data_IF_269320306750
#
_entry.id   IF_269320306750
#
_cell.length_a   1.000
_cell.length_b   1.000
_cell.length_c   1.000
_cell.angle_alpha   90.00
_cell.angle_beta   90.00
_cell.angle_gamma   90.00
#
_symmetry.space_group_name_H-M   'P 1'
#
loop_
_entity.id
_entity.type
_entity.pdbx_description
1 polymer ?
#
# COMPACT_ATOMS: atom_id res chain seq x y z
N UNK A 1 -31.62 20.55 32.50
CA UNK A 1 -32.05 19.88 31.50
C UNK A 1 -31.48 18.36 32.03
N UNK A 2 -31.85 17.31 31.51
CA UNK A 2 -31.70 15.69 31.73
C UNK A 2 -30.42 15.59 30.88
N UNK A 3 -29.10 15.12 31.34
CA UNK A 3 -28.59 14.56 30.50
C UNK A 3 -28.74 14.06 28.97
N UNK A 4 -29.50 13.26 29.10
CA UNK A 4 -29.53 12.74 27.57
C UNK A 4 -30.48 13.85 26.86
N UNK A 5 -31.18 14.58 27.04
CA UNK A 5 -31.31 16.01 25.98
C UNK A 5 -30.02 16.40 25.62
N UNK A 6 -29.19 17.18 26.83
CA UNK A 6 -27.92 17.55 26.87
C UNK A 6 -27.24 16.70 25.91
N UNK A 7 -26.97 15.61 25.23
CA UNK A 7 -25.96 14.83 24.71
C UNK A 7 -26.42 14.41 23.29
N UNK A 8 -28.11 14.21 22.98
CA UNK A 8 -28.39 14.95 21.88
C UNK A 8 -28.61 16.16 20.98
N UNK A 9 -28.58 16.94 22.33
CA UNK A 9 -28.54 18.13 20.95
C UNK A 9 -26.52 18.27 20.82
N UNK A 10 -25.86 18.18 21.70
CA UNK A 10 -24.31 18.07 21.23
C UNK A 10 -24.38 17.12 20.31
N UNK A 11 -24.29 15.82 19.72
CA UNK A 11 -24.12 14.91 18.88
C UNK A 11 -24.49 15.53 17.57
N UNK A 12 -25.74 16.07 17.26
CA UNK A 12 -26.16 17.21 16.29
C UNK A 12 -24.74 17.41 15.34
N UNK A 13 -23.82 18.29 16.47
CA UNK A 13 -22.46 18.69 16.39
C UNK A 13 -21.72 17.84 15.86
N UNK A 14 -21.42 16.86 16.73
CA UNK A 14 -20.10 16.07 16.49
C UNK A 14 -20.66 15.02 14.80
N UNK A 15 -21.71 15.02 14.85
CA UNK A 15 -21.83 14.11 13.35
C UNK A 15 -22.40 14.73 12.38
N UNK A 16 -22.45 16.19 12.29
CA UNK A 16 -22.83 17.21 11.09
C UNK A 16 -21.63 16.61 10.01
N UNK A 17 -20.30 16.72 10.18
CA UNK A 17 -19.56 16.60 8.84
C UNK A 17 -19.07 14.53 8.51
N UNK A 18 -20.32 13.85 9.53
CA UNK A 18 -20.16 12.07 9.12
C UNK A 18 -20.60 11.91 8.21
N UNK A 19 -19.70 11.34 7.10
CA UNK A 19 -19.84 10.82 5.79
C UNK A 19 -19.60 9.39 6.06
N UNK A 20 -20.18 8.66 5.15
CA UNK A 20 -20.40 7.28 5.10
C UNK A 20 -20.39 6.80 3.54
N UNK A 21 -19.65 5.92 3.33
CA UNK A 21 -19.48 4.79 1.82
C UNK A 21 -21.16 4.47 1.31
N UNK A 22 -21.84 4.84 0.66
CA UNK A 22 -22.94 4.58 0.16
C UNK A 22 -22.62 2.78 -0.33
N UNK A 23 -24.06 2.16 -0.06
CA UNK A 23 -23.88 0.25 0.12
C UNK A 23 -23.87 0.13 -1.11
N UNK A 24 -23.07 -0.92 -1.88
CA UNK A 24 -23.03 -1.36 -3.07
C UNK A 24 -21.89 -0.94 -3.49
N UNK A 25 -20.70 0.02 -3.05
CA UNK A 25 -19.25 0.46 -3.77
C UNK A 25 -18.36 -0.53 -2.83
N UNK A 26 -17.54 -0.81 -3.81
CA UNK A 26 -15.92 -1.09 -3.64
C UNK A 26 -15.28 -0.03 -2.71
N UNK A 27 -14.37 -0.84 -1.63
CA UNK A 27 -13.42 0.45 -1.09
C UNK A 27 -12.10 -0.24 -1.35
N UNK A 28 -11.64 0.73 -1.69
CA UNK A 28 -10.08 0.95 -1.70
C UNK A 28 -9.85 2.33 -0.72
N UNK A 29 -8.61 1.73 0.06
CA UNK A 29 -8.02 2.87 0.46
C UNK A 29 -6.80 3.09 0.65
N UNK A 30 -5.99 4.36 -0.04
CA UNK A 30 -4.52 4.70 0.35
C UNK A 30 -3.68 5.13 1.10
N UNK A 31 -3.12 4.98 1.67
CA UNK A 31 -1.76 5.72 2.72
C UNK A 31 -0.83 5.92 1.83
N UNK A 32 -0.16 7.59 2.75
CA UNK A 32 0.71 7.93 1.91
C UNK A 32 1.83 8.72 3.14
N UNK A 33 3.27 8.43 2.92
CA UNK A 33 3.64 8.63 3.90
C UNK A 33 4.53 10.66 3.76
N UNK A 34 3.62 11.26 5.05
CA UNK A 34 4.37 12.79 5.32
C UNK A 34 5.90 12.76 5.39
N UNK A 35 6.18 13.25 4.24
CA UNK A 35 7.78 14.01 4.36
C UNK A 35 9.13 12.91 4.62
N UNK A 36 8.42 11.97 3.46
CA UNK A 36 9.11 10.29 3.86
C UNK A 36 10.43 10.22 2.93
N UNK A 37 10.30 11.43 1.64
CA UNK A 37 11.80 11.39 1.57
C UNK A 37 12.58 12.20 1.92
N UNK A 38 12.52 13.14 2.84
CA UNK A 38 13.31 13.65 4.01
C UNK A 38 13.77 12.60 5.09
N UNK A 39 12.63 11.83 6.12
CA UNK A 39 13.28 10.30 5.80
C UNK A 39 13.65 9.59 5.80
N UNK A 40 14.03 9.33 4.16
CA UNK A 40 14.32 8.16 3.85
C UNK A 40 15.93 8.33 3.52
N UNK A 41 16.03 9.92 2.99
CA UNK A 41 17.49 10.33 2.05
C UNK A 41 18.17 10.83 3.29
N UNK A 42 17.70 12.08 4.60
CA UNK A 42 18.40 12.54 4.70
C UNK A 42 18.90 12.64 6.93
N UNK A 43 17.80 11.49 7.13
CA UNK A 43 17.41 11.07 8.84
C UNK A 43 17.67 9.97 8.54
N UNK A 44 17.28 8.63 7.74
CA UNK A 44 17.57 7.13 7.87
C UNK A 44 18.84 7.00 6.88
N UNK A 45 19.16 7.95 5.98
CA UNK A 45 20.08 7.17 4.51
C UNK A 45 19.87 6.05 4.02
N UNK A 46 18.71 5.54 3.76
CA UNK A 46 18.56 4.62 3.04
C UNK A 46 19.27 4.68 1.83
N UNK A 47 19.17 3.45 1.42
CA UNK A 47 20.08 3.39 -0.11
C UNK A 47 19.39 3.75 -0.93
N UNK A 48 19.86 4.38 -2.38
CA UNK A 48 19.10 5.01 -3.41
C UNK A 48 19.40 4.55 -4.71
N UNK A 49 18.68 4.38 -5.38
CA UNK A 49 17.17 4.67 -5.16
C UNK A 49 16.17 3.69 -4.30
N UNK A 50 16.39 2.43 -4.39
CA UNK A 50 15.34 1.68 -3.71
C UNK A 50 16.67 0.83 -2.09
N UNK A 51 15.61 0.66 -1.11
CA UNK A 51 16.53 0.37 -0.10
C UNK A 51 15.77 -1.19 0.51
N UNK A 52 16.15 -2.51 0.45
CA UNK A 52 15.49 -3.27 1.34
C UNK A 52 14.89 -3.50 2.55
N UNK A 53 15.37 -2.59 3.58
CA UNK A 53 15.13 -2.43 4.95
C UNK A 53 14.02 -1.39 4.66
N UNK A 54 13.68 -0.63 3.61
CA UNK A 54 12.82 0.11 4.25
C UNK A 54 11.30 -0.44 3.28
N UNK A 55 11.75 -1.04 2.25
CA UNK A 55 10.57 -2.09 1.52
C UNK A 55 9.93 -2.84 2.34
N UNK A 56 11.22 -3.54 3.44
CA UNK A 56 10.19 -4.18 4.22
C UNK A 56 9.76 -3.93 5.65
N UNK A 57 10.00 -2.55 6.05
CA UNK A 57 9.07 -1.87 7.14
C UNK A 57 7.71 -1.43 6.50
N UNK A 58 7.83 -1.05 5.07
CA UNK A 58 6.53 -1.30 4.48
C UNK A 58 5.70 -1.92 4.12
N UNK A 59 6.16 -3.16 3.94
CA UNK A 59 5.40 -4.27 3.71
C UNK A 59 5.46 -4.93 5.42
N UNK A 60 6.08 -5.19 6.02
CA UNK A 60 5.01 -5.39 7.62
C UNK A 60 4.26 -4.47 7.91
N UNK A 61 4.28 -2.83 7.93
CA UNK A 61 3.37 -2.32 8.36
C UNK A 61 2.05 -2.52 7.10
N UNK A 62 1.95 -2.86 6.26
CA UNK A 62 0.86 -3.14 5.43
C UNK A 62 0.66 -4.61 5.95
N UNK A 63 1.15 -5.58 6.34
CA UNK A 63 0.83 -6.67 7.09
C UNK A 63 -0.10 -6.46 8.12
N UNK A 64 0.41 -5.65 8.91
CA UNK A 64 -0.15 -4.86 10.00
C UNK A 64 -1.96 -4.28 10.21
N UNK A 65 -1.53 -3.45 9.33
CA UNK A 65 -2.89 -2.78 9.01
C UNK A 65 -4.25 -3.64 8.43
N UNK A 66 -3.52 -4.58 7.76
CA UNK A 66 -4.82 -5.84 6.94
C UNK A 66 -5.26 -6.74 8.21
N UNK A 67 -4.63 -6.75 9.25
CA UNK A 67 -4.96 -6.92 10.38
C UNK A 67 -6.12 -6.48 11.91
N UNK A 68 -5.77 -4.86 11.40
CA UNK A 68 -6.24 -4.01 12.28
C UNK A 68 -7.73 -4.03 12.56
N UNK A 69 -8.67 -4.80 11.96
CA UNK A 69 -10.19 -5.06 12.32
C UNK A 69 -10.69 -4.91 11.19
N UNK A 70 -10.16 -4.88 9.70
CA UNK A 70 -11.14 -4.11 8.95
C UNK A 70 -10.97 -5.62 7.82
N UNK A 71 -11.83 -5.86 6.79
CA UNK A 71 -12.00 -7.34 6.11
C UNK A 71 -11.12 -6.83 5.07
N UNK A 72 -9.55 -6.65 4.65
CA UNK A 72 -8.78 -6.37 3.41
C UNK A 72 -8.52 -7.56 2.85
N UNK A 73 -8.65 -7.56 1.66
CA UNK A 73 -8.28 -8.82 0.87
C UNK A 73 -7.04 -8.71 0.18
N UNK A 74 -6.70 -7.38 -0.11
CA UNK A 74 -5.20 -7.42 -0.49
C UNK A 74 -4.77 -5.98 -0.52
N UNK A 75 -3.60 -6.15 -0.11
CA UNK A 75 -2.62 -4.98 0.41
C UNK A 75 -1.50 -4.40 -1.19
N UNK A 76 -1.62 -3.81 -1.42
CA UNK A 76 -0.51 -3.15 -2.61
C UNK A 76 0.68 -2.06 -2.16
N UNK A 77 1.55 -2.27 -2.05
CA UNK A 77 2.78 -1.31 -1.30
C UNK A 77 3.81 -0.96 -2.75
N UNK A 78 3.61 0.12 -2.71
CA UNK A 78 4.94 0.99 -3.76
C UNK A 78 5.63 2.16 -2.64
N UNK A 79 7.05 2.47 -2.53
CA UNK A 79 7.45 3.87 -2.20
C UNK A 79 7.56 3.16 -0.97
N UNK A 80 6.55 5.06 -0.50
CA UNK A 80 6.16 4.91 1.19
C UNK A 80 4.62 5.33 0.57
N UNK A 81 3.89 4.72 -0.04
CA UNK A 81 2.42 4.49 -0.20
C UNK A 81 2.25 2.55 -0.06
N UNK A 82 0.66 2.42 0.40
CA UNK A 82 -0.14 1.67 0.56
C UNK A 82 -1.55 1.91 0.13
N UNK A 83 -1.77 0.53 -0.93
CA UNK A 83 -3.44 0.78 -1.42
C UNK A 83 -3.89 -0.46 -0.38
N UNK A 84 -5.00 -0.30 -0.17
CA UNK A 84 -5.48 -1.73 0.56
C UNK A 84 -7.09 -1.89 -0.63
N UNK A 85 -7.55 -3.19 -0.58
CA UNK A 85 -9.01 -3.59 -1.44
C UNK A 85 -9.50 -4.11 0.02
N UNK A 86 -10.63 -3.34 0.32
CA UNK A 86 -11.57 -4.01 0.97
C UNK A 86 -12.12 -5.19 0.26
N UNK A 87 -12.49 -6.39 1.34
CA UNK A 87 -14.02 -7.10 1.29
C UNK A 87 -15.54 -5.95 0.89
N UNK A 88 -16.18 -6.21 -0.05
CA UNK A 88 -17.54 -6.28 -0.56
C UNK A 88 -18.29 -6.82 0.79
N UNK A 89 -18.13 -7.23 1.61
CA UNK A 89 -18.71 -8.11 3.15
C UNK A 89 -17.84 -7.09 4.51
N UNK A 90 -17.30 -5.80 3.65
CA UNK A 90 -16.57 -5.17 4.95
C UNK A 90 -17.52 -4.42 5.53
N UNK A 91 -18.08 -4.62 7.05
CA UNK A 91 -19.14 -3.54 7.43
C UNK A 91 -18.58 -2.79 8.78
N UNK A 92 -17.02 -2.95 8.84
CA UNK A 92 -16.17 -1.94 9.90
C UNK A 92 -16.70 -0.65 9.90
N UNK A 93 -16.91 -0.21 11.09
CA UNK A 93 -17.51 1.02 11.35
C UNK A 93 -18.88 1.65 10.78
N UNK A 94 -19.64 0.90 10.12
CA UNK A 94 -20.52 1.39 9.06
C UNK A 94 -19.91 2.10 7.99
N UNK A 95 -19.01 1.55 7.77
CA UNK A 95 -18.35 2.10 6.53
C UNK A 95 -17.85 3.77 6.77
N UNK A 96 -18.15 4.18 7.96
CA UNK A 96 -17.39 5.64 7.77
C UNK A 96 -16.42 6.42 7.74
N UNK A 97 -16.58 7.10 6.73
CA UNK A 97 -14.96 7.59 6.47
C UNK A 97 -13.79 7.92 7.21
N UNK A 98 -14.11 9.10 7.97
CA UNK A 98 -13.16 8.93 9.48
C UNK A 98 -12.51 8.26 9.77
N UNK A 99 -13.58 7.19 10.56
CA UNK A 99 -13.08 6.18 11.15
C UNK A 99 -11.81 4.98 10.45
N UNK A 100 -12.54 4.52 9.31
CA UNK A 100 -11.86 4.08 8.11
C UNK A 100 -9.71 5.08 8.04
N UNK A 101 -9.81 6.26 7.31
CA UNK A 101 -8.98 7.44 7.06
C UNK A 101 -8.12 7.39 8.51
N UNK A 102 -8.55 7.79 9.87
CA UNK A 102 -8.15 7.88 11.10
C UNK A 102 -7.69 6.50 11.64
N UNK A 103 -8.29 5.74 11.10
CA UNK A 103 -7.58 4.04 11.94
C UNK A 103 -6.27 3.31 10.93
N UNK A 104 -6.72 3.56 9.87
CA UNK A 104 -5.78 3.01 8.84
C UNK A 104 -4.19 3.65 9.30
N UNK A 105 -4.32 5.17 9.13
CA UNK A 105 -3.54 6.22 9.55
C UNK A 105 -3.15 6.36 10.21
N UNK A 106 -3.53 5.68 11.74
CA UNK A 106 -2.91 5.74 13.20
C UNK A 106 -2.35 4.55 13.16
N UNK A 107 -3.11 3.52 12.73
CA UNK A 107 -2.24 1.74 13.09
C UNK A 107 -0.78 2.17 12.36
N UNK A 108 -0.78 2.21 10.67
CA UNK A 108 0.22 2.29 10.39
C UNK A 108 1.32 3.39 10.51
N UNK A 109 0.82 4.17 10.93
CA UNK A 109 1.75 5.11 11.79
C UNK A 109 2.36 4.63 13.05
N UNK A 110 1.79 4.15 13.85
CA UNK A 110 2.54 3.91 15.18
C UNK A 110 3.07 2.58 14.99
N UNK A 111 2.58 1.48 14.19
CA UNK A 111 3.43 0.51 13.95
C UNK A 111 4.63 0.96 13.08
N UNK A 112 5.01 1.72 12.19
CA UNK A 112 5.88 1.88 11.46
C UNK A 112 6.58 2.59 12.18
N UNK A 113 6.88 3.88 13.22
CA UNK A 113 6.98 4.70 14.26
C UNK A 113 7.55 3.52 15.48
N UNK A 114 7.56 2.33 15.91
CA UNK A 114 8.15 2.01 16.86
C UNK A 114 8.71 0.82 16.00
N UNK A 115 8.63 0.15 15.16
CA UNK A 115 10.02 -0.71 14.25
C UNK A 115 10.70 0.19 13.50
N UNK A 116 10.73 1.76 13.18
CA UNK A 116 12.00 2.53 12.80
C UNK A 116 12.56 2.98 14.09
N UNK A 117 12.14 3.17 15.23
CA UNK A 117 12.50 3.88 16.07
C UNK A 117 12.53 5.41 16.39
N UNK A 118 11.39 6.02 15.15
CA UNK A 118 11.67 7.27 14.94
C UNK A 118 10.03 7.69 14.20
N UNK A 119 9.47 8.76 14.76
CA UNK A 119 7.80 9.37 14.81
C UNK A 119 7.75 9.95 13.50
N UNK A 120 7.13 8.64 12.77
CA UNK A 120 6.12 9.19 11.29
C UNK A 120 4.69 9.17 11.44
N UNK A 121 4.51 9.69 10.53
CA UNK A 121 2.50 10.00 9.92
C UNK A 121 2.59 9.45 8.54
N UNK A 122 1.38 8.62 8.64
CA UNK A 122 0.76 8.89 7.26
C UNK A 122 -0.45 9.28 7.25
N UNK A 123 -1.25 9.63 6.01
CA UNK A 123 -2.17 10.49 6.00
C UNK A 123 -3.17 8.85 5.13
N UNK A 124 -4.56 8.94 5.48
CA UNK A 124 -4.83 7.92 4.50
C UNK A 124 -6.41 8.61 3.84
N UNK A 125 -6.67 8.51 2.36
CA UNK A 125 -7.63 8.31 1.75
C UNK A 125 -8.95 7.35 1.26
N UNK A 126 -9.69 7.22 1.42
CA UNK A 126 -10.90 6.02 1.19
C UNK A 126 -11.27 6.77 -0.42
N UNK A 127 -11.19 5.63 -1.39
CA UNK A 127 -11.91 5.52 -2.62
C UNK A 127 -12.86 4.48 -2.83
N UNK A 128 -14.36 5.12 -3.15
CA UNK A 128 -15.12 4.19 -3.28
C UNK A 128 -15.39 4.61 -4.96
N UNK A 129 -15.34 3.11 -5.06
CA UNK A 129 -15.30 2.13 -6.94
C UNK A 129 -16.59 1.46 -7.03
N UNK A 130 -17.50 2.27 -8.00
CA UNK A 130 -18.85 2.03 -8.44
C UNK A 130 -18.73 0.26 -8.97
N UNK A 131 -17.87 -0.79 -9.75
CA UNK A 131 -17.97 -2.07 -10.20
C UNK A 131 -16.56 -2.20 -10.12
N UNK A 132 -16.15 -3.35 -10.16
CA UNK A 132 -15.23 -3.99 -10.32
C UNK A 132 -14.22 -3.61 -11.56
N UNK A 133 -14.61 -2.97 -12.60
CA UNK A 133 -13.40 -2.74 -13.44
C UNK A 133 -13.07 -1.91 -12.96
N UNK A 134 -13.16 -0.99 -12.50
CA UNK A 134 -12.89 0.58 -11.85
C UNK A 134 -11.92 0.20 -10.73
N UNK A 135 -12.19 -1.06 -10.10
CA UNK A 135 -10.88 -1.89 -9.19
C UNK A 135 -10.09 -2.44 -9.43
N UNK A 136 -9.94 -2.81 -10.60
CA UNK A 136 -8.73 -3.30 -11.35
C UNK A 136 -8.26 -2.45 -12.23
N UNK A 137 -8.89 -1.13 -13.09
CA UNK A 137 -8.62 -0.07 -13.26
C UNK A 137 -7.36 0.51 -12.20
N UNK A 138 -8.32 1.07 -10.82
CA UNK A 138 -7.16 1.65 -9.63
C UNK A 138 -6.17 1.16 -9.30
N UNK A 139 -5.84 -0.64 -9.19
CA UNK A 139 -4.87 -0.92 -9.09
C UNK A 139 -4.12 -1.47 -10.29
N UNK A 140 -4.47 -1.19 -11.23
CA UNK A 140 -3.39 -1.73 -12.54
C UNK A 140 -2.85 0.25 -12.80
N UNK A 141 -3.52 0.98 -12.40
CA UNK A 141 -3.00 2.85 -12.58
C UNK A 141 -2.04 3.05 -11.32
N UNK A 142 -2.29 2.45 -10.08
CA UNK A 142 -0.69 2.70 -9.08
C UNK A 142 0.50 1.57 -9.79
N UNK A 143 0.09 0.26 -10.37
CA UNK A 143 1.53 -0.05 -10.63
C UNK A 143 1.94 0.50 -11.77
N UNK A 144 1.43 1.14 -12.52
CA UNK A 144 2.02 1.13 -14.04
C UNK A 144 2.19 3.52 -13.16
N UNK A 145 2.04 3.70 -12.74
CA UNK A 145 2.77 4.82 -12.01
C UNK A 145 4.09 4.50 -11.21
N UNK A 146 3.80 3.70 -10.21
CA UNK A 146 5.26 2.70 -9.57
C UNK A 146 6.35 2.39 -10.72
N UNK A 147 5.61 1.61 -12.20
CA UNK A 147 6.92 1.85 -12.95
C UNK A 147 7.29 2.88 -13.69
N UNK A 148 6.95 3.82 -13.72
CA UNK A 148 7.34 5.33 -14.77
C UNK A 148 8.37 6.01 -13.20
N UNK A 149 7.49 6.19 -12.18
CA UNK A 149 8.47 6.63 -11.26
C UNK A 149 9.41 6.31 -10.74
N UNK A 150 9.87 4.07 -10.83
CA UNK A 150 10.93 3.92 -10.58
C UNK A 150 11.82 4.21 -12.00
N UNK A 151 11.57 4.23 -13.17
CA UNK A 151 12.62 4.59 -13.98
C UNK A 151 12.89 5.76 -13.70
N UNK A 152 11.85 6.63 -13.51
CA UNK A 152 12.52 8.26 -13.43
C UNK A 152 13.87 8.31 -11.99
N UNK A 153 13.41 7.57 -10.95
CA UNK A 153 14.22 7.26 -9.90
C UNK A 153 15.77 6.99 -10.32
N UNK A 154 15.63 5.73 -10.75
CA UNK A 154 17.15 5.24 -11.13
C UNK A 154 17.77 5.98 -12.59
N UNK A 155 16.83 6.99 -13.17
CA UNK A 155 17.77 7.74 -13.93
C UNK A 155 18.54 9.12 -13.31
N UNK A 156 17.36 9.57 -12.07
CA UNK A 156 17.38 10.25 -11.41
C UNK A 156 18.95 9.97 -10.41
N UNK A 157 19.13 9.02 -9.96
CA UNK A 157 20.01 8.33 -8.81
C UNK A 157 21.14 8.27 -9.65
N UNK A 158 21.39 7.86 -10.96
CA UNK A 158 22.33 7.59 -11.48
C UNK A 158 23.03 8.78 -11.86
N UNK A 159 22.56 10.09 -12.09
CA UNK A 159 23.00 11.15 -12.58
C UNK A 159 22.89 11.89 -11.17
N UNK A 160 22.37 11.69 -10.34
CA UNK A 160 23.31 12.20 -8.83
C UNK A 160 24.49 11.31 -8.22
N UNK A 161 24.36 10.25 -8.39
CA UNK A 161 26.25 9.81 -8.57
C UNK A 161 26.73 10.16 -9.09
N UNK A 162 27.10 10.42 -10.48
CA UNK A 162 27.90 11.18 -11.60
C UNK A 162 28.10 12.51 -11.07
N UNK A 163 27.15 13.27 -9.54
CA UNK A 163 27.75 14.26 -9.27
C UNK A 163 26.77 15.49 -9.89
N UNK A 164 25.83 15.04 -10.30
CA UNK A 164 24.83 16.62 -11.32
C UNK A 164 24.00 16.55 -9.58
N UNK A 165 23.79 17.75 -9.64
CA UNK A 165 23.12 18.42 -8.35
C UNK A 165 21.59 17.87 -8.82
N UNK A 166 21.19 18.23 -7.50
CA UNK A 166 19.16 17.91 -7.30
C UNK A 166 18.87 18.27 -8.45
N UNK A 167 18.79 19.87 -8.62
CA UNK A 167 18.41 20.77 -9.80
C UNK A 167 18.66 20.22 -11.26
N UNK A 168 19.91 20.57 -11.42
CA UNK A 168 20.50 19.64 -12.88
C UNK A 168 19.96 18.18 -13.16
N UNK A 169 19.76 17.36 -12.10
CA UNK A 169 19.21 16.19 -12.08
C UNK A 169 17.89 16.52 -12.93
N UNK A 170 16.69 16.83 -12.23
CA UNK A 170 15.74 17.55 -12.12
C UNK A 170 15.48 18.37 -13.42
N UNK A 171 15.88 18.77 -14.13
CA UNK A 171 15.90 19.61 -14.98
C UNK A 171 15.88 18.75 -16.13
N UNK A 172 17.37 18.19 -16.20
CA UNK A 172 17.90 17.21 -17.13
C UNK A 172 16.96 16.21 -17.97
N UNK A 173 16.15 15.43 -16.57
CA UNK A 173 15.20 14.48 -17.03
C UNK A 173 13.55 15.13 -17.39
N UNK A 174 13.17 16.66 -16.57
CA UNK A 174 12.07 16.78 -17.32
C UNK A 174 11.71 16.54 -18.74
N UNK A 175 10.47 15.99 -18.93
CA UNK A 175 10.00 15.93 -19.99
C UNK A 175 10.33 14.85 -21.02
N UNK A 176 11.53 14.50 -20.32
CA UNK A 176 12.23 13.24 -21.28
C UNK A 176 11.21 12.19 -21.84
N UNK A 177 11.07 11.21 -22.69
CA UNK A 177 10.57 9.85 -22.66
C UNK A 177 10.74 8.72 -22.58
N UNK A 178 10.28 7.59 -22.11
CA UNK A 178 10.81 6.60 -21.41
C UNK A 178 11.58 5.90 -22.07
N UNK A 179 11.64 6.30 -23.67
CA UNK A 179 13.05 5.47 -24.34
C UNK A 179 14.35 6.12 -24.10
N UNK A 180 14.41 7.77 -23.91
CA UNK A 180 15.14 8.49 -23.99
C UNK A 180 15.51 7.94 -22.27
N UNK A 181 14.94 7.97 -21.66
CA UNK A 181 15.12 7.06 -19.88
C UNK A 181 16.20 5.92 -19.89
N UNK A 182 15.15 5.09 -20.41
CA UNK A 182 16.05 3.69 -20.77
C UNK A 182 17.66 3.62 -21.60
N UNK A 183 17.68 4.64 -22.48
CA UNK A 183 18.86 4.48 -23.00
C UNK A 183 19.53 5.59 -22.46
N UNK A 184 19.39 6.09 -21.17
CA UNK A 184 19.99 6.61 -20.10
C UNK A 184 20.90 5.79 -19.31
N UNK A 185 20.05 4.88 -19.19
CA UNK A 185 20.70 3.85 -18.23
C UNK A 185 21.77 2.76 -18.87
N UNK A 186 21.28 2.20 -19.89
CA UNK A 186 21.90 1.33 -21.15
C UNK A 186 22.85 2.03 -21.26
N UNK A 187 23.11 3.36 -21.72
CA UNK A 187 24.37 3.87 -21.96
C UNK A 187 25.47 3.54 -20.57
N UNK A 188 24.91 3.13 -19.32
CA UNK A 188 25.63 3.27 -18.18
C UNK A 188 25.87 1.78 -17.78
N UNK A 189 25.66 0.78 -18.32
CA UNK A 189 25.42 -0.35 -17.99
C UNK A 189 24.28 -1.07 -17.35
N UNK A 190 23.43 0.01 -17.31
CA UNK A 190 21.99 -0.49 -16.65
C UNK A 190 20.89 -0.93 -17.13
N UNK A 191 20.81 -2.23 -17.50
CA UNK A 191 19.44 -2.28 -18.09
C UNK A 191 18.48 -2.39 -17.10
N UNK A 192 17.54 -1.88 -17.61
CA UNK A 192 16.25 -1.74 -16.33
C UNK A 192 15.37 -2.88 -16.62
N UNK A 193 15.16 -3.73 -17.50
CA UNK A 193 14.73 -4.63 -17.35
C UNK A 193 15.09 -6.08 -16.72
N UNK A 194 16.18 -5.81 -15.87
CA UNK A 194 16.95 -6.58 -15.11
C UNK A 194 16.75 -5.62 -13.33
N UNK A 195 15.97 -5.03 -13.30
CA UNK A 195 15.71 -4.55 -11.88
C UNK A 195 15.18 -4.99 -11.52
N UNK A 196 15.29 -5.27 -10.10
CA UNK A 196 14.22 -6.33 -9.39
C UNK A 196 12.44 -6.16 -9.59
N UNK A 197 11.52 -6.70 -9.92
CA UNK A 197 10.13 -6.34 -9.71
C UNK A 197 9.45 -5.85 -9.29
N UNK A 198 9.99 -6.04 -7.64
CA UNK A 198 9.63 -5.38 -6.36
C UNK A 198 9.75 -3.78 -6.06
N UNK A 199 10.75 -3.65 -7.44
CA UNK A 199 11.22 -1.53 -7.33
C UNK A 199 10.29 -1.18 -8.33
N UNK A 200 9.92 -2.37 -9.69
CA UNK A 200 9.30 -1.81 -10.70
C UNK A 200 7.79 -1.27 -10.79
N UNK A 201 7.32 -2.73 -10.06
CA UNK A 201 5.98 -2.78 -9.69
C UNK A 201 5.49 -2.90 -8.30
N UNK A 202 6.06 -2.12 -7.46
CA UNK A 202 5.71 -2.79 -6.12
C UNK A 202 5.40 -4.37 -5.62
N UNK A 203 4.71 -4.73 -4.29
CA UNK A 203 4.91 -5.29 -3.80
C UNK A 203 2.84 -5.67 -3.26
N UNK A 204 2.59 -6.70 -3.43
CA UNK A 204 1.48 -7.29 -3.13
C UNK A 204 1.46 -8.16 -1.71
N UNK A 205 0.60 -8.01 -1.15
CA UNK A 205 0.20 -8.13 0.25
C UNK A 205 -1.48 -9.29 0.29
N UNK A 206 -1.61 -10.65 0.31
CA UNK A 206 -2.60 -11.12 0.22
C UNK A 206 -2.80 -12.34 0.95
N UNK A 207 -3.84 -13.04 1.42
CA UNK A 207 -3.55 -14.23 2.42
C UNK A 207 -3.45 -15.34 1.35
N UNK A 208 -2.17 -16.07 2.16
CA UNK A 208 -2.35 -17.62 1.71
C UNK A 208 -2.58 -18.54 2.38
N UNK A 209 -3.15 -19.75 1.98
CA UNK A 209 -3.37 -20.83 3.08
C UNK A 209 -2.23 -21.96 2.96
N UNK A 210 -2.06 -22.22 4.40
CA UNK A 210 -1.06 -22.95 4.61
C UNK A 210 -1.52 -24.09 5.24
N UNK A 211 -0.50 -25.64 5.36
CA UNK A 211 -0.94 -26.70 6.32
C UNK A 211 -0.13 -26.30 7.71
N UNK A 212 -0.63 -26.45 8.52
CA UNK A 212 0.53 -26.36 9.67
C UNK A 212 -0.22 -27.78 10.85
N UNK A 213 1.11 -28.21 11.11
CA UNK A 213 0.83 -29.09 12.76
C UNK A 213 0.39 -28.64 13.49
N UNK A 214 -1.02 -28.86 14.34
CA UNK A 214 -1.72 -28.62 15.42
C UNK A 214 -1.78 -29.77 16.46
N UNK A 215 -1.89 -29.35 17.55
CA UNK A 215 -2.56 -30.55 18.51
C UNK A 215 -3.66 -30.02 18.86
N UNK A 216 -4.95 -31.33 19.05
CA UNK A 216 -5.74 -31.08 19.26
C UNK A 216 -6.01 -31.98 20.60
N UNK A 217 -6.21 -31.28 21.68
CA UNK A 217 -6.15 -31.47 23.14
C UNK A 217 -7.40 -32.54 23.59
N UNK A 218 -7.97 -32.29 22.64
CA UNK A 218 -9.64 -33.56 23.53
C UNK A 218 -8.87 -34.89 22.72
N UNK A 219 -8.42 -35.24 21.67
CA UNK A 219 -7.92 -36.55 20.82
C UNK A 219 -7.00 -36.98 20.95
N UNK A 220 -5.54 -36.05 21.76
CA UNK A 220 -4.37 -36.31 22.60
C UNK A 220 -3.47 -36.45 20.99
N UNK A 221 -3.99 -35.84 19.70
CA UNK A 221 -3.37 -36.43 18.23
C UNK A 221 -2.65 -35.38 17.90
N UNK A 222 -2.10 -35.22 17.08
CA UNK A 222 -1.32 -34.38 16.17
C UNK A 222 -2.57 -34.59 15.00
N UNK A 223 -2.60 -33.59 14.49
CA UNK A 223 -3.88 -32.77 13.32
C UNK A 223 -3.18 -31.89 12.49
N UNK A 224 -3.49 -31.95 11.02
CA UNK A 224 -3.26 -31.19 9.99
C UNK A 224 -4.54 -30.01 10.22
N UNK A 225 -3.78 -29.18 10.35
CA UNK A 225 -4.34 -27.49 10.45
C UNK A 225 -4.70 -26.74 9.01
N UNK A 226 -5.38 -26.10 8.37
CA UNK A 226 -5.18 -25.13 7.68
C UNK A 226 -4.87 -23.53 8.06
N UNK A 227 -3.97 -22.53 7.61
CA UNK A 227 -3.92 -22.00 8.72
C UNK A 227 -4.03 -20.67 7.13
N UNK A 228 -4.53 -19.46 7.75
CA UNK A 228 -3.73 -18.27 6.90
C UNK A 228 -3.30 -16.98 7.73
N UNK A 229 -1.89 -16.77 6.62
CA UNK A 229 -1.21 -15.75 6.56
C UNK A 229 -1.28 -14.62 5.56
N UNK A 230 -0.64 -13.35 5.49
CA UNK A 230 -0.42 -12.78 4.63
C UNK A 230 1.26 -12.82 4.67
N UNK A 231 1.34 -13.30 3.08
CA UNK A 231 2.16 -13.23 2.59
C UNK A 231 2.50 -11.95 1.20
N UNK A 232 4.11 -11.80 1.74
CA UNK A 232 4.46 -10.82 0.23
C UNK A 232 4.38 -11.57 -0.72
N UNK A 233 4.31 -11.09 -2.15
CA UNK A 233 4.62 -11.26 -3.36
C UNK A 233 5.82 -10.04 -4.26
N UNK A 234 6.82 -10.35 -4.17
CA UNK A 234 7.59 -9.65 -5.31
C UNK A 234 7.87 -9.73 -6.43
N UNK A 235 6.81 -10.56 -7.11
CA UNK A 235 6.95 -10.42 -8.76
C UNK A 235 5.75 -10.78 -9.10
N UNK A 236 4.96 -9.56 -9.07
CA UNK A 236 3.73 -9.30 -9.28
C UNK A 236 3.26 -9.40 -10.83
N UNK A 237 2.62 -10.09 -11.49
CA UNK A 237 1.87 -10.15 -12.91
C UNK A 237 2.07 -8.49 -13.07
N UNK A 238 2.07 -8.25 -14.56
CA UNK A 238 1.81 -6.93 -15.13
C UNK A 238 0.23 -7.11 -16.45
N UNK A 239 0.05 -5.45 -16.19
CA UNK A 239 -0.93 -5.36 -17.42
C UNK A 239 -2.20 -5.84 -17.35
N UNK A 240 -3.04 -6.63 -18.25
CA UNK A 240 -3.89 -7.48 -17.95
C UNK A 240 -4.20 -8.81 -17.84
N UNK A 241 -2.58 -9.42 -17.24
CA UNK A 241 -2.59 -9.97 -16.09
C UNK A 241 -2.90 -9.82 -15.19
N UNK A 242 -1.92 -8.14 -14.76
CA UNK A 242 -2.58 -8.18 -13.25
C UNK A 242 -3.86 -7.40 -12.85
N UNK A 243 -4.94 -7.14 -14.00
CA UNK A 243 -6.44 -6.92 -13.52
C UNK A 243 -6.92 -7.87 -13.53
N UNK A 244 -6.38 -8.78 -14.05
CA UNK A 244 -7.30 -10.30 -13.97
C UNK A 244 -6.65 -11.01 -12.58
N UNK A 245 -5.88 -10.57 -12.18
CA UNK A 245 -5.23 -11.31 -10.75
C UNK A 245 -6.04 -10.21 -9.46
N UNK A 246 -6.53 -8.91 -9.90
CA UNK A 246 -7.02 -8.06 -8.75
C UNK A 246 -8.56 -8.58 -8.96
N UNK A 247 -9.18 -8.47 -10.30
CA UNK A 247 -10.59 -9.32 -10.18
C UNK A 247 -10.21 -10.47 -9.47
N UNK A 248 -9.74 -11.55 -9.27
CA UNK A 248 -9.69 -13.12 -8.55
C UNK A 248 -10.16 -12.88 -7.01
N UNK A 249 -9.73 -11.55 -6.53
CA UNK A 249 -10.30 -11.85 -5.06
C UNK A 249 -11.42 -11.10 -4.81
N UNK A 250 -11.89 -10.89 -5.70
CA UNK A 250 -13.52 -10.79 -6.16
C UNK A 250 -14.39 -11.52 -6.44
N UNK A 251 -14.11 -12.49 -7.48
CA UNK A 251 -14.55 -13.30 -7.58
C UNK A 251 -15.04 -14.57 -6.68
N UNK A 252 -14.20 -14.72 -5.78
CA UNK A 252 -13.99 -15.55 -4.94
C UNK A 252 -15.05 -16.18 -4.23
N UNK A 253 -15.97 -15.12 -3.77
CA UNK A 253 -16.92 -15.12 -2.96
C UNK A 253 -18.53 -14.99 -3.71
N UNK A 254 -18.67 -15.75 -4.97
CA UNK A 254 -19.71 -15.54 -5.53
C UNK A 254 -20.47 -17.10 -6.11
#
# INVERSE_FOLDING_TARGET
MKFDDFDKRMRVYEQSIDQYIVPGMYIAARLDGRSFTKLTREICKFEAPFDSRFRDLMVDTTKHIMNCGFKVLYGYKESDEISLLFSPDNSAFANKVRKINTILAGEASGYFSLALGKAVCFDCRVVPLPNIELVKDYFLWRQEDANRNALNSWCYWTLRKEGMSKNEATQYLRAKSIAFKNELLFARNINYNDVPQWQKRGVGIYSKEYVSQGYNPISKKAVSVKRKSFEADYELPIAEKYSAFIGSFLAAKY
#
